data_IF_987121685206
#
_entry.id   IF_987121685206
#
_cell.length_a   1.000
_cell.length_b   1.000
_cell.length_c   1.000
_cell.angle_alpha   90.00
_cell.angle_beta   90.00
_cell.angle_gamma   90.00
#
_symmetry.space_group_name_H-M   'P 1'
#
loop_
_entity.id
_entity.type
_entity.pdbx_description
1 polymer ?
#
# COMPACT_ATOMS: atom_id res chain seq x y z
N UNK A 1 -11.52 -11.29 -0.04
CA UNK A 1 -10.85 -10.69 0.65
C UNK A 1 -8.90 -11.14 0.68
N UNK A 2 -9.00 -12.35 0.39
CA UNK A 2 -7.54 -12.55 0.38
C UNK A 2 -6.80 -12.59 -1.22
N UNK A 3 -6.73 -11.57 -1.95
CA UNK A 3 -5.92 -11.25 -3.13
C UNK A 3 -5.32 -10.38 -3.03
N UNK A 4 -5.36 -8.93 -2.22
CA UNK A 4 -4.36 -7.89 -2.35
C UNK A 4 -2.86 -8.16 -1.39
N UNK A 5 -3.14 -8.37 -0.03
CA UNK A 5 -2.11 -8.85 0.77
C UNK A 5 -0.59 -9.50 -0.15
N UNK A 6 -1.26 -11.09 -0.75
CA UNK A 6 -0.13 -11.51 -0.66
C UNK A 6 0.29 -11.35 -2.13
N UNK A 7 -0.39 -10.62 -3.04
CA UNK A 7 0.09 -9.88 -4.20
C UNK A 7 1.19 -8.63 -4.34
N UNK A 8 0.83 -7.60 -3.68
CA UNK A 8 1.38 -6.46 -3.40
C UNK A 8 2.85 -6.95 -2.93
N UNK A 9 3.01 -7.95 -1.28
CA UNK A 9 3.94 -8.45 -0.80
C UNK A 9 5.34 -8.92 -2.33
N UNK A 10 4.09 -10.14 -3.40
CA UNK A 10 4.90 -10.65 -4.14
C UNK A 10 5.74 -9.65 -5.54
N UNK A 11 4.81 -8.46 -5.62
CA UNK A 11 4.96 -7.70 -6.69
C UNK A 11 6.71 -6.62 -5.86
N UNK A 12 6.30 -6.41 -4.50
CA UNK A 12 7.51 -5.71 -4.05
C UNK A 12 8.83 -6.53 -3.75
N UNK A 13 8.71 -8.15 -3.46
CA UNK A 13 9.87 -8.96 -3.63
C UNK A 13 10.60 -8.97 -4.93
N UNK A 14 9.52 -9.19 -6.15
CA UNK A 14 10.52 -9.21 -7.37
C UNK A 14 11.09 -7.66 -7.71
N UNK A 15 10.35 -6.83 -7.29
CA UNK A 15 11.49 -5.03 -7.72
C UNK A 15 12.19 -4.77 -6.81
N UNK A 16 12.90 -5.80 -5.69
CA UNK A 16 13.66 -5.39 -4.60
C UNK A 16 14.96 -5.59 -5.25
N UNK A 17 15.20 -6.62 -6.14
CA UNK A 17 16.58 -6.78 -6.93
C UNK A 17 16.97 -5.43 -7.50
N UNK A 18 15.61 -4.70 -8.29
CA UNK A 18 16.12 -3.34 -9.33
C UNK A 18 16.30 -2.45 -8.08
N UNK A 19 15.59 -2.08 -6.85
CA UNK A 19 15.41 -1.23 -6.78
C UNK A 19 16.48 -0.80 -5.70
N UNK A 20 17.11 -2.07 -5.11
CA UNK A 20 18.64 -2.42 -4.61
C UNK A 20 19.59 -1.66 -5.16
N UNK A 21 19.61 -1.75 -6.67
CA UNK A 21 21.08 -1.40 -7.55
C UNK A 21 20.70 0.00 -7.82
N UNK A 22 19.65 0.68 -7.23
CA UNK A 22 19.47 2.11 -7.36
C UNK A 22 18.80 2.75 -6.54
N UNK A 23 19.09 2.17 -5.09
CA UNK A 23 18.46 2.81 -3.58
C UNK A 23 16.99 3.33 -4.33
N UNK A 24 16.08 2.54 -4.67
CA UNK A 24 14.80 3.33 -5.34
C UNK A 24 14.01 3.38 -3.66
N UNK A 25 12.58 4.01 -4.42
CA UNK A 25 11.45 3.44 -3.33
C UNK A 25 10.31 3.11 -3.81
N UNK A 26 9.47 2.28 -3.09
CA UNK A 26 8.25 2.19 -3.40
C UNK A 26 7.29 2.69 -2.85
N UNK A 27 5.96 3.53 -3.35
CA UNK A 27 5.00 4.27 -2.98
C UNK A 27 3.72 3.12 -3.04
N UNK A 28 3.25 2.83 -1.57
CA UNK A 28 1.82 2.16 -2.03
C UNK A 28 0.89 3.22 -1.72
N UNK A 29 -0.67 3.01 -2.75
CA UNK A 29 -1.52 3.84 -2.51
C UNK A 29 -2.67 2.83 -1.58
N UNK A 30 -2.73 3.71 -0.26
CA UNK A 30 -3.61 3.21 0.57
C UNK A 30 -4.99 4.00 0.55
N UNK A 31 -5.53 4.59 1.86
CA UNK A 31 -7.26 5.47 1.33
C UNK A 31 -6.43 6.33 3.06
N UNK A 32 -7.48 7.41 3.36
CA UNK A 32 -8.10 7.63 4.39
C UNK A 32 -8.84 6.86 5.23
N UNK A 33 -9.43 5.74 4.35
CA UNK A 33 -10.39 4.94 4.98
C UNK A 33 -10.07 4.01 5.68
N UNK A 34 -7.70 3.64 5.77
CA UNK A 34 -7.63 2.94 6.56
C UNK A 34 -7.70 3.24 8.38
N UNK A 35 -7.72 4.46 8.55
CA UNK A 35 -7.90 5.11 9.70
C UNK A 35 -9.36 5.68 10.37
N UNK A 36 -10.36 5.87 8.96
CA UNK A 36 -11.69 6.45 9.53
C UNK A 36 -12.27 5.78 9.78
N UNK A 37 -13.29 5.58 10.04
CA UNK A 37 -15.05 4.63 10.44
C UNK A 37 -15.49 4.77 9.51
N UNK A 38 -15.02 3.84 7.73
CA UNK A 38 -16.08 4.25 6.72
C UNK A 38 -17.39 2.60 6.62
N UNK A 39 -18.42 3.10 7.21
CA UNK A 39 -19.56 2.05 7.68
C UNK A 39 -19.86 1.68 6.55
N UNK A 40 -19.96 2.44 5.30
CA UNK A 40 -20.06 1.75 3.52
C UNK A 40 -19.41 1.00 2.63
N UNK A 41 -17.99 0.99 3.68
CA UNK A 41 -16.80 -0.25 2.97
C UNK A 41 -15.85 -0.51 3.71
N UNK A 42 -16.42 -1.23 4.80
CA UNK A 42 -15.60 -2.01 5.48
C UNK A 42 -14.86 -2.83 5.42
N UNK A 43 -14.77 -3.83 4.46
CA UNK A 43 -13.65 -4.54 3.26
C UNK A 43 -12.64 -3.98 2.58
N UNK A 44 -13.17 -2.54 2.44
CA UNK A 44 -12.03 -2.05 2.01
C UNK A 44 -10.96 -1.24 2.67
N UNK A 45 -11.79 -0.70 3.71
CA UNK A 45 -11.28 -0.54 4.93
C UNK A 45 -9.91 -1.08 5.64
N UNK A 46 -10.33 -2.35 5.45
CA UNK A 46 -9.50 -3.28 6.47
C UNK A 46 -8.53 -4.19 5.66
N UNK A 47 -8.66 -3.80 4.03
CA UNK A 47 -7.57 -4.14 2.99
C UNK A 47 -6.49 -3.01 3.24
N UNK A 48 -7.05 -1.68 3.00
CA UNK A 48 -5.94 -0.32 3.40
C UNK A 48 -5.25 -0.14 4.75
N UNK A 49 -6.12 -0.69 5.59
CA UNK A 49 -5.71 -0.70 6.74
C UNK A 49 -3.89 -2.05 6.70
N UNK A 50 -4.55 -2.99 6.44
CA UNK A 50 -3.82 -4.02 5.88
C UNK A 50 -2.74 -3.57 5.33
N UNK A 51 -2.52 -3.23 3.90
CA UNK A 51 -1.57 -2.19 3.05
C UNK A 51 -0.69 -1.26 3.99
N UNK A 52 -1.19 -0.57 5.10
CA UNK A 52 -0.48 0.43 5.85
C UNK A 52 0.10 -0.56 6.78
N UNK A 53 -0.42 -1.50 7.32
CA UNK A 53 0.77 -2.19 8.46
C UNK A 53 1.41 -2.94 7.00
N UNK A 54 1.78 -3.33 5.96
CA UNK A 54 2.67 -4.22 5.00
C UNK A 54 3.93 -3.21 4.45
N UNK A 55 3.40 -1.60 4.45
CA UNK A 55 4.00 -0.58 4.04
C UNK A 55 5.12 -0.79 5.67
N UNK A 56 4.80 -0.73 6.83
CA UNK A 56 5.14 -0.49 7.98
C UNK A 56 6.60 -1.63 8.01
N UNK A 57 5.83 -2.85 7.99
CA UNK A 57 6.90 -4.16 7.71
C UNK A 57 8.04 -3.74 6.67
N UNK A 58 7.60 -3.57 5.48
CA UNK A 58 8.68 -3.29 4.59
C UNK A 58 9.55 -2.17 4.59
N UNK A 59 9.60 -1.58 5.18
CA UNK A 59 10.05 -0.34 5.28
C UNK A 59 11.50 -0.79 6.53
N UNK A 60 10.87 -1.54 7.48
CA UNK A 60 11.38 -2.05 8.88
C UNK A 60 12.36 -2.88 7.97
N UNK A 61 11.89 -3.56 6.98
CA UNK A 61 13.10 -5.01 6.59
C UNK A 61 14.17 -4.74 5.44
N UNK A 62 13.38 -3.70 4.49
CA UNK A 62 14.04 -3.12 3.38
C UNK A 62 14.87 -1.78 3.41
N UNK A 63 15.11 -1.28 4.49
CA UNK A 63 15.85 0.17 4.49
C UNK A 63 17.14 -0.05 4.64
N UNK A 64 17.83 -1.58 5.31
CA UNK A 64 19.31 -1.92 5.11
C UNK A 64 19.35 -2.20 4.07
N UNK A 65 18.96 -2.78 2.71
CA UNK A 65 19.08 -2.22 1.50
C UNK A 65 19.27 -1.25 0.48
N UNK A 66 18.98 -0.19 1.46
CA UNK A 66 18.79 1.10 0.89
C UNK A 66 17.46 1.32 0.21
N UNK A 67 16.22 0.94 0.53
CA UNK A 67 15.05 0.68 -0.33
C UNK A 67 14.10 1.29 0.94
N UNK A 68 14.07 2.75 0.42
CA UNK A 68 12.23 3.19 1.47
C UNK A 68 11.21 2.62 0.38
N UNK A 69 10.42 2.98 1.49
CA UNK A 69 9.14 2.29 1.48
C UNK A 69 7.97 3.07 1.65
N UNK A 70 7.25 4.09 1.60
CA UNK A 70 6.01 4.94 2.14
C UNK A 70 4.48 4.36 1.77
N UNK A 71 3.57 4.76 2.52
CA UNK A 71 2.10 4.62 1.61
C UNK A 71 1.46 6.09 1.60
N UNK A 72 0.97 6.62 0.95
CA UNK A 72 0.19 7.69 0.45
C UNK A 72 -1.15 7.76 0.92
N UNK A 73 -2.30 7.87 2.03
CA UNK A 73 -3.55 8.00 2.16
C UNK A 73 -4.05 8.60 1.80
N UNK A 74 -4.74 9.17 0.33
CA UNK A 74 -5.77 10.08 -0.19
C UNK A 74 -7.20 10.17 0.40
N UNK A 75 -7.89 10.35 0.50
CA UNK A 75 -9.41 11.54 0.80
C UNK A 75 -9.85 11.07 -0.90
N UNK A 76 -11.17 11.06 -0.64
CA UNK A 76 -11.86 11.57 -2.44
C UNK A 76 -11.02 12.30 -3.50
N UNK A 77 -10.81 11.48 -4.15
CA UNK A 77 -10.30 11.98 -5.57
C UNK A 77 -10.70 11.83 -6.72
N UNK A 78 -11.06 12.71 -7.46
CA UNK A 78 -11.57 12.88 -8.88
C UNK A 78 -11.33 12.17 -9.85
N UNK A 79 -11.52 10.74 -9.88
CA UNK A 79 -11.05 9.67 -10.39
C UNK A 79 -12.10 8.69 -10.70
N UNK A 80 -12.45 7.67 -11.71
CA UNK A 80 -13.72 6.84 -11.70
C UNK A 80 -14.05 5.54 -11.09
N UNK A 81 -12.95 5.72 -9.57
CA UNK A 81 -13.38 4.85 -8.50
C UNK A 81 -14.65 4.90 -7.70
N UNK A 82 -14.71 6.85 -7.41
CA UNK A 82 -16.17 7.08 -6.69
C UNK A 82 -17.45 7.27 -7.49
N UNK A 83 -17.11 6.91 -9.01
CA UNK A 83 -18.22 6.88 -10.05
C UNK A 83 -19.06 5.92 -10.37
N UNK A 84 -20.07 5.25 -9.26
CA UNK A 84 -21.01 4.59 -9.83
C UNK A 84 -21.54 5.90 -10.95
N UNK A 85 -21.99 4.90 -12.27
CA UNK A 85 -22.69 5.53 -13.24
C UNK A 85 -24.34 6.41 -12.97
#
# INVERSE_FOLDING_TARGET
INIFVPRIIRLSQLAVKYLETTSGSIVNVSSIGSYLKISMMPYYSVAKSALDQITIQMAGSLIKKGIRVNSVNPGPVRTNFLVSG
#
